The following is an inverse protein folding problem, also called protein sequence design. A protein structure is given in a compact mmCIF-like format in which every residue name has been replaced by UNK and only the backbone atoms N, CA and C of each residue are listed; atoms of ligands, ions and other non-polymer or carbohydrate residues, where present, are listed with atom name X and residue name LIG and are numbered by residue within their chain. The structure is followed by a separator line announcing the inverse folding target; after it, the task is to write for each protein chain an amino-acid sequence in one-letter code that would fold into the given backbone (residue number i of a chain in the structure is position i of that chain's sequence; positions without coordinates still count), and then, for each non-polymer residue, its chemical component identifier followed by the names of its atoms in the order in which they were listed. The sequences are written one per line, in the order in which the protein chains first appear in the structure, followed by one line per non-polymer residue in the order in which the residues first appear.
data_IF_479518710189
#
_entry.id   IF_479518710189
#
_cell.length_a   1.000
_cell.length_b   1.000
_cell.length_c   1.000
_cell.angle_alpha   90.00
_cell.angle_beta   90.00
_cell.angle_gamma   90.00
#
_symmetry.space_group_name_H-M   'P 1'
#
loop_
_entity.id
_entity.type
_entity.pdbx_description
1 polymer ?
#
# COMPACT_ATOMS: atom_id res chain seq x y z
N UNK A 1 50.57 -39.15 7.64
CA UNK A 1 50.96 -40.30 6.57
C UNK A 1 50.68 -40.14 5.46
N UNK A 2 51.17 -39.73 4.05
CA UNK A 2 50.56 -39.47 3.26
C UNK A 2 50.03 -40.84 2.08
N UNK A 3 48.65 -41.03 1.38
CA UNK A 3 49.07 -41.38 0.05
C UNK A 3 48.12 -40.59 -0.95
N UNK A 4 48.69 -40.49 -2.31
CA UNK A 4 48.97 -39.67 -3.35
C UNK A 4 47.17 -40.06 -4.03
N UNK A 5 46.60 -38.78 -4.94
CA UNK A 5 46.34 -39.04 -5.80
C UNK A 5 45.95 -39.52 -6.95
N UNK A 6 44.95 -39.84 -7.60
CA UNK A 6 44.87 -40.04 -8.95
C UNK A 6 43.63 -40.54 -9.50
N UNK A 7 42.15 -39.62 -9.97
CA UNK A 7 41.32 -39.68 -10.86
C UNK A 7 41.15 -39.15 -11.48
N UNK A 8 41.06 -37.88 -12.32
CA UNK A 8 40.63 -38.63 -14.15
C UNK A 8 39.69 -37.56 -14.25
N UNK A 9 39.86 -36.15 -15.39
CA UNK A 9 39.33 -35.29 -15.85
C UNK A 9 37.21 -35.74 -16.02
N UNK A 10 37.05 -34.58 -16.22
CA UNK A 10 36.15 -34.21 -16.89
C UNK A 10 35.82 -32.67 -17.04
N UNK A 11 36.43 -32.30 -17.72
CA UNK A 11 36.68 -30.55 -18.60
C UNK A 11 35.00 -30.96 -18.90
N UNK A 12 34.13 -29.73 -18.26
CA UNK A 12 33.14 -29.29 -18.94
C UNK A 12 33.31 -27.70 -18.56
N UNK A 13 34.09 -26.70 -19.28
CA UNK A 13 34.09 -25.73 -19.65
C UNK A 13 32.70 -25.07 -19.91
N UNK A 14 31.82 -24.20 -18.53
CA UNK A 14 30.63 -23.83 -18.69
C UNK A 14 31.06 -22.09 -19.21
N UNK A 15 31.01 -22.26 -20.66
CA UNK A 15 31.38 -21.09 -21.36
C UNK A 15 30.46 -19.75 -20.61
N UNK A 16 31.18 -18.54 -19.92
CA UNK A 16 30.41 -17.35 -20.02
C UNK A 16 29.55 -16.89 -21.32
N UNK A 17 28.45 -17.04 -21.98
CA UNK A 17 27.56 -16.46 -22.66
C UNK A 17 26.47 -15.14 -21.92
N UNK A 18 27.60 -14.19 -22.01
CA UNK A 18 27.04 -13.42 -22.16
C UNK A 18 26.09 -12.65 -23.35
N UNK A 19 24.48 -12.95 -22.80
CA UNK A 19 23.76 -12.87 -23.79
C UNK A 19 22.77 -11.34 -23.55
N UNK A 20 23.58 -10.03 -24.20
CA UNK A 20 22.85 -8.57 -23.99
C UNK A 20 21.39 -8.93 -25.22
N UNK A 21 20.81 -8.69 -23.96
CA UNK A 21 19.16 -8.75 -24.88
C UNK A 21 19.00 -7.11 -24.29
N UNK A 22 19.20 -5.78 -25.27
CA UNK A 22 18.66 -4.56 -25.59
C UNK A 22 17.48 -4.70 -26.40
N UNK A 23 16.51 -4.79 -25.97
CA UNK A 23 15.16 -3.99 -26.55
C UNK A 23 13.87 -3.99 -25.35
N UNK A 24 13.87 -2.78 -25.11
CA UNK A 24 13.21 -2.20 -26.31
C UNK A 24 12.00 -1.80 -25.82
N UNK A 25 11.79 -0.70 -24.91
CA UNK A 25 10.05 0.03 -25.18
C UNK A 25 9.03 -0.98 -24.12
N UNK A 26 8.99 -0.84 -23.49
CA UNK A 26 7.84 -0.90 -22.02
C UNK A 26 7.59 -0.10 -20.83
N UNK A 27 7.62 0.86 -21.48
CA UNK A 27 7.22 1.84 -20.20
C UNK A 27 5.29 1.52 -20.40
N UNK A 28 5.15 0.50 -19.56
CA UNK A 28 3.78 0.27 -19.50
C UNK A 28 3.27 1.52 -18.44
N UNK A 29 2.47 2.11 -19.26
CA UNK A 29 1.47 3.17 -18.95
C UNK A 29 0.57 2.49 -18.68
N UNK A 30 0.43 2.11 -17.55
CA UNK A 30 -1.12 1.35 -16.55
C UNK A 30 -2.34 1.98 -17.16
N UNK A 31 -3.36 1.79 -17.64
CA UNK A 31 -4.21 2.63 -17.69
C UNK A 31 -4.80 3.58 -16.71
N UNK A 32 -4.67 4.78 -16.83
CA UNK A 32 -5.04 5.62 -16.19
C UNK A 32 -6.35 5.35 -15.77
N UNK A 33 -7.08 4.38 -14.66
CA UNK A 33 -8.18 4.56 -14.10
C UNK A 33 -8.42 5.71 -13.48
N UNK A 34 -9.32 6.39 -13.80
CA UNK A 34 -10.33 6.61 -12.51
C UNK A 34 -9.85 6.05 -11.80
N UNK A 35 -9.23 6.61 -10.50
CA UNK A 35 -9.45 5.82 -9.45
C UNK A 35 -10.44 6.23 -8.20
N UNK A 36 -11.43 6.09 -8.45
CA UNK A 36 -12.31 5.65 -7.75
C UNK A 36 -11.71 4.67 -6.35
N UNK A 37 -11.66 5.50 -4.82
CA UNK A 37 -10.97 4.09 -4.17
C UNK A 37 -11.93 3.78 -2.95
N UNK A 38 -13.53 4.34 -3.59
CA UNK A 38 -14.41 3.26 -2.55
C UNK A 38 -14.15 1.78 -2.15
N UNK A 39 -13.50 1.06 -3.00
CA UNK A 39 -13.32 -0.24 -2.76
C UNK A 39 -11.87 -0.42 -1.43
N UNK A 40 -11.31 0.52 -1.40
CA UNK A 40 -10.16 0.69 -0.94
C UNK A 40 -10.45 1.01 0.01
N UNK A 41 -11.21 2.17 0.63
CA UNK A 41 -11.50 2.67 1.64
C UNK A 41 -12.83 1.83 2.29
N UNK A 42 -13.69 0.78 1.64
CA UNK A 42 -14.08 -0.14 2.32
C UNK A 42 -13.33 -0.99 2.88
N UNK A 43 -12.58 -1.59 2.07
CA UNK A 43 -11.71 -2.80 3.05
C UNK A 43 -10.93 -2.28 4.16
N UNK A 44 -10.34 -1.22 3.87
CA UNK A 44 -9.54 -0.34 5.06
C UNK A 44 -10.81 -0.10 6.40
N UNK A 45 -12.20 0.59 6.03
CA UNK A 45 -12.98 0.44 7.34
C UNK A 45 -13.28 -0.44 7.79
N UNK A 46 -13.88 -1.83 6.90
CA UNK A 46 -14.09 -2.84 7.27
C UNK A 46 -13.19 -4.37 8.38
N UNK A 47 -11.87 -3.61 8.23
CA UNK A 47 -11.10 -4.50 8.70
C UNK A 47 -10.38 -3.87 10.40
N UNK A 48 -10.77 -2.23 9.82
CA UNK A 48 -10.57 -1.41 10.98
C UNK A 48 -10.97 -1.74 12.35
N UNK A 49 -12.60 -1.95 11.41
CA UNK A 49 -13.09 -2.15 12.69
C UNK A 49 -14.15 -3.45 13.44
N UNK A 50 -13.22 -4.19 12.69
CA UNK A 50 -13.24 -5.82 12.73
C UNK A 50 -12.16 -6.07 13.95
N UNK A 51 -10.86 -4.89 13.71
CA UNK A 51 -9.66 -5.19 14.17
C UNK A 51 -9.97 -4.29 15.73
N UNK A 52 -10.85 -3.40 15.99
CA UNK A 52 -11.42 -2.81 17.02
C UNK A 52 -12.37 -3.42 17.23
N UNK A 53 -13.26 -4.18 16.98
CA UNK A 53 -14.35 -5.01 17.52
C UNK A 53 -13.31 -6.06 18.79
N UNK A 54 -12.06 -6.56 17.89
CA UNK A 54 -11.13 -7.84 18.80
C UNK A 54 -10.58 -7.38 19.59
N UNK A 55 -10.25 -5.76 19.82
CA UNK A 55 -9.63 -5.43 20.44
C UNK A 55 -9.25 -5.46 22.00
N UNK A 56 -8.45 -6.23 22.91
CA UNK A 56 -7.84 -6.10 23.92
C UNK A 56 -7.01 -5.43 24.40
N UNK A 57 -6.78 -4.48 25.08
CA UNK A 57 -5.97 -2.97 25.66
C UNK A 57 -4.52 -3.99 25.92
N UNK A 58 -5.01 -5.32 26.89
CA UNK A 58 -3.31 -6.04 27.24
C UNK A 58 -3.05 -7.17 25.81
N UNK A 59 -3.62 -6.88 24.78
CA UNK A 59 -2.59 -7.61 23.65
C UNK A 59 -2.72 -6.14 22.61
N UNK A 60 -2.52 -5.10 23.10
CA UNK A 60 -2.60 -3.78 22.17
C UNK A 60 -1.36 -3.94 20.81
N UNK A 61 -0.47 -4.66 21.69
CA UNK A 61 -0.37 -5.06 19.98
C UNK A 61 -0.14 -5.50 19.05
N UNK A 62 -1.14 -6.54 19.56
CA UNK A 62 -1.30 -7.45 17.89
C UNK A 62 -2.15 -6.35 17.36
N UNK A 63 -3.29 -5.70 17.95
CA UNK A 63 -4.11 -4.56 17.24
C UNK A 63 -3.34 -3.45 16.32
N UNK A 64 -1.96 -2.95 17.22
CA UNK A 64 -1.37 -2.30 16.65
C UNK A 64 -0.62 -3.21 15.06
N UNK A 65 -0.64 -4.17 14.94
CA UNK A 65 0.15 -4.49 14.21
C UNK A 65 -0.73 -4.87 12.74
N UNK A 66 -2.14 -5.16 13.15
CA UNK A 66 -3.21 -4.59 11.81
C UNK A 66 -3.44 -3.87 11.67
N UNK A 67 -3.39 -2.59 12.45
CA UNK A 67 -3.52 -1.35 11.88
C UNK A 67 -2.35 -0.44 11.21
N UNK A 68 -1.45 -1.35 11.07
CA UNK A 68 0.12 -1.09 10.66
C UNK A 68 -0.52 -1.68 8.91
N UNK A 69 -0.87 -3.20 9.08
CA UNK A 69 -0.81 -3.88 8.25
C UNK A 69 -1.27 -2.82 7.25
N UNK A 70 -2.62 -2.55 7.61
CA UNK A 70 -4.17 -1.79 6.96
C UNK A 70 -3.41 -0.52 6.37
N UNK A 71 -2.70 0.09 6.79
CA UNK A 71 -1.70 1.32 6.44
C UNK A 71 -0.78 1.13 5.14
N UNK A 72 0.28 -0.01 5.53
CA UNK A 72 1.31 -0.57 4.06
C UNK A 72 0.14 -1.63 3.28
N UNK A 73 -0.12 -2.35 3.46
CA UNK A 73 -0.90 -3.29 2.21
C UNK A 73 -2.07 -2.58 1.43
N UNK A 74 -2.72 -1.97 2.52
CA UNK A 74 -4.31 -1.46 1.97
C UNK A 74 -4.16 0.28 1.77
N UNK A 75 -3.87 0.50 2.18
CA UNK A 75 -3.78 2.27 2.18
C UNK A 75 -2.58 2.87 1.26
N UNK A 76 -1.48 2.48 1.63
CA UNK A 76 -0.29 2.61 0.72
C UNK A 76 0.07 1.90 -0.78
N UNK A 77 -0.09 0.55 -0.13
CA UNK A 77 -0.09 -0.28 -1.31
C UNK A 77 -0.85 -0.84 -2.37
N UNK A 78 -2.15 0.23 -2.42
CA UNK A 78 -3.32 0.60 -3.27
C UNK A 78 -2.61 1.50 -4.53
N UNK A 79 -1.76 2.10 -4.03
CA UNK A 79 -1.12 3.76 -4.36
C UNK A 79 -2.35 4.96 -3.98
N UNK A 80 -3.13 4.79 -2.92
CA UNK A 80 -4.18 5.83 -2.63
C UNK A 80 -3.81 6.98 -2.00
N UNK A 81 -2.60 6.50 -1.08
CA UNK A 81 -1.88 7.57 -0.14
C UNK A 81 -1.32 8.52 -1.17
N UNK A 82 -0.25 7.73 -2.13
CA UNK A 82 0.03 8.69 -3.66
C UNK A 82 -0.64 9.63 -4.00
N UNK A 83 -1.93 8.75 -4.37
CA UNK A 83 -2.98 9.34 -5.56
C UNK A 83 -3.09 10.84 -4.49
N UNK A 84 -3.49 10.78 -3.25
CA UNK A 84 -4.05 11.55 -1.96
C UNK A 84 -2.52 12.90 -1.82
N UNK A 85 -1.68 12.10 -2.12
CA UNK A 85 -0.52 13.05 -1.74
C UNK A 85 -0.27 14.08 -2.24
N UNK A 86 -0.87 13.92 -3.93
CA UNK A 86 -0.39 14.66 -5.19
C UNK A 86 -1.26 15.48 -5.39
N UNK A 87 -2.29 15.55 -5.00
CA UNK A 87 -3.49 16.37 -5.32
C UNK A 87 -3.71 17.30 -4.09
N UNK A 88 -3.50 16.82 -2.67
CA UNK A 88 -3.63 17.56 -1.29
C UNK A 88 -2.81 16.85 -0.38
N UNK A 89 -1.57 17.31 -0.54
CA UNK A 89 -0.45 16.89 0.63
C UNK A 89 -1.13 16.83 2.22
N UNK A 90 -1.89 17.84 2.48
CA UNK A 90 -2.58 18.30 4.05
C UNK A 90 -3.63 16.87 4.35
N UNK A 91 -3.88 16.22 3.42
CA UNK A 91 -5.45 15.24 3.48
C UNK A 91 -4.37 13.86 4.10
N UNK A 92 -3.53 14.25 3.09
CA UNK A 92 -2.86 12.77 3.18
C UNK A 92 -1.86 12.71 4.81
N UNK A 93 -1.19 14.00 5.16
CA UNK A 93 -1.00 13.94 6.22
C UNK A 93 -2.03 13.92 7.33
N UNK A 94 -3.34 14.27 7.18
CA UNK A 94 -4.18 14.13 8.09
C UNK A 94 -4.68 12.67 8.31
N UNK A 95 -4.79 12.00 7.59
CA UNK A 95 -5.25 10.11 7.50
C UNK A 95 -3.95 9.54 8.25
N UNK A 96 -2.65 9.88 7.88
CA UNK A 96 -1.10 9.25 8.72
C UNK A 96 -1.18 9.63 10.09
N UNK A 97 -1.72 11.13 10.32
CA UNK A 97 -1.97 10.84 11.31
C UNK A 97 -3.29 10.03 12.79
N UNK A 98 -3.88 10.06 12.29
CA UNK A 98 -5.25 9.23 12.77
C UNK A 98 -4.86 7.75 12.64
N UNK A 99 -4.19 6.85 11.56
CA UNK A 99 -3.23 5.94 11.76
C UNK A 99 -2.64 5.72 12.58
N UNK A 100 -1.37 6.72 13.09
CA UNK A 100 -0.52 7.02 13.98
C UNK A 100 -0.75 6.96 15.45
N UNK A 101 -2.13 7.64 15.31
CA UNK A 101 -3.17 8.00 16.72
C UNK A 101 -3.48 6.50 17.02
N UNK A 102 -3.73 5.83 16.29
CA UNK A 102 -5.12 4.53 16.95
C UNK A 102 -3.30 3.53 17.11
N UNK A 103 -2.63 3.71 16.27
CA UNK A 103 -1.83 2.68 16.76
C UNK A 103 -0.71 2.94 17.58
N UNK A 104 -1.02 4.43 18.05
CA UNK A 104 -0.06 4.65 19.03
C UNK A 104 -0.67 4.70 20.80
N UNK A 105 -1.94 4.16 20.36
CA UNK A 105 -2.91 4.27 21.60
C UNK A 105 -3.25 2.72 21.76
N UNK A 106 -3.14 2.03 20.28
CA UNK A 106 -2.92 0.53 20.96
C UNK A 106 -1.64 -0.04 21.66
N UNK A 107 -0.56 0.13 21.07
CA UNK A 107 0.50 0.12 21.58
C UNK A 107 0.77 0.39 23.28
N UNK A 108 -0.23 1.62 23.77
CA UNK A 108 -0.35 1.94 25.18
C UNK A 108 -1.25 1.12 25.73
N UNK A 109 -1.75 0.83 24.99
CA UNK A 109 -3.20 -0.52 25.93
C UNK A 109 -4.18 0.74 26.24
N UNK A 110 -4.41 1.79 25.60
CA UNK A 110 -5.60 2.60 26.20
C UNK A 110 -6.83 2.11 26.09
N UNK A 111 -7.54 3.08 26.56
CA UNK A 111 -8.79 2.38 26.84
C UNK A 111 -9.83 2.68 25.40
N UNK A 112 -10.71 1.87 25.44
CA UNK A 112 -11.21 1.60 23.96
C UNK A 112 -11.77 3.14 23.11
N UNK A 113 -12.34 3.66 24.42
CA UNK A 113 -12.96 4.66 24.30
C UNK A 113 -11.96 6.19 23.44
N UNK A 114 -10.47 5.92 23.85
CA UNK A 114 -9.55 6.69 23.54
C UNK A 114 -9.42 6.16 21.69
N UNK A 115 -9.38 5.36 21.21
CA UNK A 115 -9.32 4.93 19.92
C UNK A 115 -10.46 5.06 18.82
N UNK A 116 -11.93 5.35 19.57
CA UNK A 116 -13.17 5.83 19.10
C UNK A 116 -12.93 7.09 18.41
N UNK A 117 -12.26 8.27 18.61
CA UNK A 117 -12.50 9.43 18.26
C UNK A 117 -11.70 9.74 17.15
N UNK A 118 -9.82 9.00 17.01
CA UNK A 118 -9.47 9.05 15.69
C UNK A 118 -9.62 7.55 14.51
N UNK A 119 -10.54 6.67 14.96
CA UNK A 119 -10.97 5.99 13.72
C UNK A 119 -12.20 6.59 13.22
N UNK A 120 -13.06 7.49 14.07
CA UNK A 120 -14.20 8.36 13.30
C UNK A 120 -13.75 8.86 12.80
N UNK A 121 -12.64 9.92 12.32
CA UNK A 121 -12.21 10.89 11.68
C UNK A 121 -11.49 10.14 10.66
N UNK A 122 -10.85 8.76 10.85
CA UNK A 122 -10.39 8.54 9.62
C UNK A 122 -11.55 7.92 8.31
N UNK A 123 -12.34 6.99 9.21
CA UNK A 123 -13.50 6.83 8.59
C UNK A 123 -14.67 7.84 8.07
N UNK A 124 -14.27 8.72 8.48
CA UNK A 124 -15.35 9.63 8.00
C UNK A 124 -14.59 10.74 6.81
N UNK A 125 -12.90 10.35 6.89
CA UNK A 125 -12.11 11.35 5.75
C UNK A 125 -12.18 10.24 4.89
N UNK A 126 -12.17 9.19 5.00
CA UNK A 126 -12.37 7.98 3.80
C UNK A 126 -13.16 8.07 2.67
N UNK A 127 -14.63 8.25 3.17
CA UNK A 127 -15.58 7.95 2.72
C UNK A 127 -15.85 9.22 1.95
N UNK A 128 -15.44 10.41 2.40
CA UNK A 128 -14.96 11.80 1.61
C UNK A 128 -14.22 10.97 0.55
N UNK A 129 -13.53 10.88 0.92
CA UNK A 129 -12.22 10.15 -0.66
C UNK A 129 -12.66 9.27 -1.37
N UNK A 130 -13.27 8.74 -0.82
CA UNK A 130 -13.18 7.29 -1.60
C UNK A 130 -14.69 7.95 -2.62
N UNK A 131 -15.53 8.63 -2.87
CA UNK A 131 -16.82 9.35 -3.25
C UNK A 131 -16.22 9.90 -4.59
N UNK A 132 -15.24 10.41 -4.15
CA UNK A 132 -14.24 11.61 -5.12
C UNK A 132 -13.44 10.53 -6.04
N UNK A 133 -13.62 11.44 -7.16
CA UNK A 133 -12.67 11.00 -8.38
C UNK A 133 -11.25 11.95 -8.20
N UNK A 134 -10.24 11.10 -8.06
CA UNK A 134 -9.05 12.40 -7.78
C UNK A 134 -7.93 12.63 -9.22
N UNK A 135 -8.87 12.60 -10.11
CA UNK A 135 -8.43 12.85 -11.60
C UNK A 135 -8.17 14.53 -11.37
N UNK A 136 -6.76 15.24 -11.16
CA UNK A 136 -6.23 16.23 -11.55
C UNK A 136 -6.79 17.34 -12.42
N UNK A 137 -7.33 18.41 -12.02
CA UNK A 137 -7.97 19.26 -12.86
C UNK A 137 -6.66 19.74 -14.07
N UNK A 138 -7.11 19.54 -15.52
CA UNK A 138 -6.03 20.21 -16.49
C UNK A 138 -5.52 18.43 -17.46
N UNK A 139 -6.14 17.81 -17.30
CA UNK A 139 -5.42 16.56 -18.03
C UNK A 139 -6.43 16.36 -19.12
N UNK A 140 -6.19 16.97 -20.48
CA UNK A 140 -6.84 16.76 -21.58
C UNK A 140 -7.10 15.33 -22.23
N UNK A 141 -8.29 14.41 -21.59
CA UNK A 141 -8.79 12.71 -22.11
C UNK A 141 -8.75 13.09 -23.53
N UNK A 142 -7.53 12.23 -24.25
CA UNK A 142 -7.76 12.21 -25.39
C UNK A 142 -8.31 11.15 -25.51
N UNK A 143 -10.08 11.35 -25.69
CA UNK A 143 -10.83 10.24 -26.47
C UNK A 143 -10.59 9.55 -27.47
N UNK A 144 -10.49 8.14 -27.24
CA UNK A 144 -10.17 7.41 -28.79
C UNK A 144 -11.14 7.73 -29.48
N UNK A 145 -11.20 8.37 -30.97
CA UNK A 145 -11.88 7.62 -31.53
C UNK A 145 -13.27 8.74 -32.35
N UNK A 146 -13.15 10.19 -32.71
CA UNK A 146 -14.05 10.29 -33.72
C UNK A 146 -13.41 11.33 -34.41
N UNK A 147 -12.98 10.56 -35.68
CA UNK A 147 -12.78 11.06 -36.88
C UNK A 147 -13.74 10.48 -37.61
N UNK A 148 -14.72 11.64 -38.10
CA UNK A 148 -15.51 11.84 -39.10
C UNK A 148 -15.05 12.71 -40.46
#
# INVERSE_FOLDING_TARGET
MTKPASFCSMALLYTATILLFAMGAGCSSSPEKSENYSRVTQAIIEQGEAALKAYDKEKGMETSNIFSAIYFDIFEGSGMEMAIGKKNTKEKVELESYFSQIIAATIKGAPRSELDAPWQKLCTRLKEIGERTLVPPGQKIKLPGKEQ
#
